data_IF_769382630480
#
_entry.id   IF_769382630480
#
_cell.length_a   1.000
_cell.length_b   1.000
_cell.length_c   1.000
_cell.angle_alpha   90.00
_cell.angle_beta   90.00
_cell.angle_gamma   90.00
#
_symmetry.space_group_name_H-M   'P 1'
#
loop_
_entity.id
_entity.type
_entity.pdbx_description
1 polymer ?
#
# COMPACT_ATOMS: atom_id res chain seq x y z
N UNK A 1 72.89 15.92 19.84
CA UNK A 1 71.42 15.96 18.56
C UNK A 1 71.15 14.81 18.74
N UNK A 2 69.59 14.95 19.79
CA UNK A 2 69.20 13.83 19.70
C UNK A 2 67.96 13.85 18.41
N UNK A 3 68.14 12.34 17.67
CA UNK A 3 66.81 12.41 16.79
C UNK A 3 66.20 11.15 17.00
N UNK A 4 64.54 11.18 17.17
CA UNK A 4 63.57 10.65 17.67
C UNK A 4 63.62 9.28 16.66
N UNK A 5 63.17 8.22 17.26
CA UNK A 5 62.41 6.90 16.87
C UNK A 5 61.35 7.54 16.15
N UNK A 6 61.24 7.37 14.91
CA UNK A 6 59.71 7.35 14.21
C UNK A 6 58.99 6.42 14.81
N UNK A 7 57.99 6.54 16.17
CA UNK A 7 57.11 5.39 16.42
C UNK A 7 56.17 4.41 15.02
N UNK A 8 55.90 3.64 15.23
CA UNK A 8 55.20 2.73 14.34
C UNK A 8 53.65 3.35 14.53
N UNK A 9 52.99 4.03 13.68
CA UNK A 9 51.98 4.20 13.48
C UNK A 9 51.01 3.09 13.63
N UNK A 10 50.43 2.21 14.58
CA UNK A 10 49.33 1.35 14.28
C UNK A 10 48.20 1.73 13.55
N UNK A 11 48.00 1.58 12.49
CA UNK A 11 46.88 1.91 11.92
C UNK A 11 45.96 0.90 12.16
N UNK A 12 45.14 1.50 13.17
CA UNK A 12 43.79 0.88 13.79
C UNK A 12 42.77 0.42 12.13
N UNK A 13 42.84 -0.49 11.41
CA UNK A 13 41.81 -1.16 10.92
C UNK A 13 40.51 -1.41 11.83
N UNK A 14 39.59 -0.22 11.66
CA UNK A 14 37.71 -0.48 11.89
C UNK A 14 37.28 -1.25 11.82
N UNK A 15 37.78 -2.56 11.87
CA UNK A 15 37.19 -3.70 11.43
C UNK A 15 35.27 -4.01 12.41
N UNK A 16 34.42 -3.38 11.43
CA UNK A 16 32.90 -3.90 11.88
C UNK A 16 32.85 -4.92 12.13
N UNK A 17 32.45 -5.43 13.40
CA UNK A 17 31.91 -6.30 14.48
C UNK A 17 30.71 -6.87 13.49
N UNK A 18 30.92 -7.75 13.02
CA UNK A 18 29.65 -8.68 12.17
C UNK A 18 28.36 -8.39 13.40
N UNK A 19 27.95 -8.01 13.57
CA UNK A 19 26.81 -7.64 14.47
C UNK A 19 26.15 -9.35 14.24
N UNK A 20 25.47 -10.17 15.36
CA UNK A 20 24.63 -10.91 15.57
C UNK A 20 23.62 -10.63 15.20
N UNK A 21 22.70 -10.25 14.32
CA UNK A 21 21.50 -10.19 13.92
C UNK A 21 20.95 -11.68 13.99
N UNK A 22 20.51 -11.68 14.99
CA UNK A 22 19.07 -12.93 15.40
C UNK A 22 19.02 -13.45 14.22
N UNK A 23 19.10 -14.72 13.78
CA UNK A 23 18.30 -15.78 12.20
C UNK A 23 17.20 -15.06 11.84
N UNK A 24 17.29 -14.58 10.57
CA UNK A 24 16.32 -13.73 10.06
C UNK A 24 16.54 -15.15 8.97
N UNK A 25 15.70 -15.98 9.02
CA UNK A 25 15.21 -16.86 8.10
C UNK A 25 15.21 -16.21 6.37
N UNK A 26 16.78 -16.64 5.68
CA UNK A 26 17.11 -16.34 5.15
C UNK A 26 16.25 -15.81 3.37
N UNK A 27 14.98 -15.72 3.24
CA UNK A 27 13.58 -15.38 2.04
C UNK A 27 14.38 -14.82 0.95
N UNK A 28 15.48 -15.07 0.28
CA UNK A 28 15.75 -14.65 -1.14
C UNK A 28 14.49 -14.03 -2.07
N UNK A 29 14.40 -13.21 -1.91
CA UNK A 29 13.85 -12.18 -2.43
C UNK A 29 13.77 -12.42 -3.99
N UNK A 30 14.97 -12.03 -4.33
CA UNK A 30 15.84 -11.53 -6.21
C UNK A 30 15.54 -13.20 -6.65
N UNK A 31 15.76 -14.25 -6.07
CA UNK A 31 15.59 -15.29 -7.46
C UNK A 31 14.91 -16.44 -7.36
N UNK A 32 13.59 -15.92 -6.48
CA UNK A 32 12.16 -16.99 -6.49
C UNK A 32 11.35 -16.43 -7.52
N UNK A 33 11.18 -16.87 -8.50
CA UNK A 33 10.22 -17.14 -9.67
C UNK A 33 8.81 -16.31 -9.04
N UNK A 34 8.62 -15.45 -10.10
CA UNK A 34 7.24 -14.61 -9.26
C UNK A 34 6.30 -14.86 -9.88
N UNK A 35 5.46 -15.88 -9.57
CA UNK A 35 4.33 -16.17 -9.66
C UNK A 35 3.15 -14.76 -8.64
N UNK A 36 2.47 -14.42 -9.53
CA UNK A 36 1.53 -13.40 -9.15
C UNK A 36 0.63 -14.08 -8.65
N UNK A 37 0.06 -15.14 -8.98
CA UNK A 37 -1.41 -15.94 -8.99
C UNK A 37 -0.59 -16.89 -7.92
N UNK A 38 0.58 -17.37 -7.22
CA UNK A 38 0.80 -17.95 -6.10
C UNK A 38 2.01 -17.41 -5.23
N UNK A 39 1.91 -16.47 -4.53
CA UNK A 39 3.05 -15.86 -3.77
C UNK A 39 2.96 -16.96 -2.68
N UNK A 40 4.74 -17.23 -2.92
CA UNK A 40 5.97 -18.08 -1.84
C UNK A 40 5.50 -17.16 -0.60
N UNK A 41 5.67 -16.06 0.00
CA UNK A 41 5.98 -15.62 1.18
C UNK A 41 4.73 -15.17 1.90
N UNK A 42 4.33 -15.50 3.47
CA UNK A 42 3.03 -15.38 3.95
C UNK A 42 2.94 -13.61 3.88
N UNK A 43 3.30 -13.00 3.74
CA UNK A 43 3.74 -11.18 3.95
C UNK A 43 2.32 -10.99 2.85
N UNK A 44 2.29 -11.78 1.28
CA UNK A 44 2.03 -11.47 0.36
C UNK A 44 0.97 -12.09 -0.10
N UNK A 45 0.23 -13.19 0.81
CA UNK A 45 -0.79 -13.85 0.82
C UNK A 45 -1.89 -13.07 1.35
N UNK A 46 -1.23 -12.38 2.76
CA UNK A 46 -2.01 -11.57 3.96
C UNK A 46 -2.28 -10.71 2.84
N UNK A 47 -1.47 -9.51 2.56
CA UNK A 47 -1.76 -8.78 1.40
C UNK A 47 -2.60 -8.81 0.42
N UNK A 48 -3.20 -9.93 -0.03
CA UNK A 48 -3.94 -10.25 -1.54
C UNK A 48 -4.96 -10.82 -0.58
N UNK A 49 -5.03 -11.33 -0.11
CA UNK A 49 -5.84 -11.56 0.96
C UNK A 49 -7.01 -10.13 1.11
N UNK A 50 -6.31 -8.83 1.88
CA UNK A 50 -7.07 -8.00 2.52
C UNK A 50 -7.39 -7.00 0.90
N UNK A 51 -6.31 -7.19 -0.11
CA UNK A 51 -6.67 -6.37 -1.37
C UNK A 51 -8.27 -7.50 -1.77
N UNK A 52 -8.65 -8.37 -2.17
CA UNK A 52 -9.36 -8.99 -2.56
C UNK A 52 -10.42 -8.85 -1.79
N UNK A 53 -10.67 -8.81 -0.50
CA UNK A 53 -11.51 -8.44 0.31
C UNK A 53 -12.53 -7.20 0.30
N UNK A 54 -11.21 -6.16 0.07
CA UNK A 54 -11.49 -4.83 -0.46
C UNK A 54 -12.43 -4.55 -1.73
N UNK A 55 -11.77 -5.64 -2.54
CA UNK A 55 -12.55 -5.56 -4.05
C UNK A 55 -13.62 -6.40 -4.12
N UNK A 56 -14.11 -7.46 -3.62
CA UNK A 56 -15.48 -7.83 -3.27
C UNK A 56 -16.33 -6.50 -2.45
N UNK A 57 -15.70 -6.07 -1.06
CA UNK A 57 -16.50 -5.37 -0.48
C UNK A 57 -17.18 -3.76 -1.37
N UNK A 58 -16.18 -3.37 -2.24
CA UNK A 58 -16.09 -2.32 -3.08
C UNK A 58 -16.82 -2.76 -4.15
N UNK A 59 -16.79 -4.07 -5.31
CA UNK A 59 -17.82 -4.23 -5.94
C UNK A 59 -19.60 -4.57 -5.37
N UNK A 60 -19.60 -5.28 -4.43
CA UNK A 60 -20.76 -5.10 -3.20
C UNK A 60 -21.44 -3.83 -3.36
N UNK A 61 -20.10 -2.66 -3.04
CA UNK A 61 -21.06 -0.90 -2.48
C UNK A 61 -21.51 -0.96 -4.30
N UNK A 62 -20.58 -1.30 -5.07
CA UNK A 62 -21.00 -0.10 -6.16
C UNK A 62 -22.11 -0.74 -7.22
N UNK A 63 -21.85 -2.44 -7.74
CA UNK A 63 -22.80 -3.21 -7.81
C UNK A 63 -23.89 -3.57 -7.49
N UNK A 64 -23.88 -3.44 -6.10
CA UNK A 64 -25.25 -4.33 -5.48
C UNK A 64 -26.37 -3.37 -5.77
N UNK A 65 -26.38 -1.82 -5.71
CA UNK A 65 -27.62 -1.43 -5.74
C UNK A 65 -28.29 -1.29 -7.34
N UNK A 66 -27.09 -1.82 -8.05
CA UNK A 66 -27.68 -1.92 -9.64
C UNK A 66 -28.54 -3.65 -9.77
N UNK A 67 -27.59 -4.27 -9.25
CA UNK A 67 -27.97 -5.81 -9.09
C UNK A 67 -29.26 -5.68 -8.24
N UNK A 68 -29.19 -5.02 -7.05
CA UNK A 68 -30.72 -4.71 -6.17
C UNK A 68 -32.31 -4.39 -7.01
N UNK A 69 -31.83 -3.87 -8.07
CA UNK A 69 -32.86 -2.99 -8.83
C UNK A 69 -33.33 -3.83 -9.78
N UNK A 70 -32.26 -4.85 -10.40
CA UNK A 70 -32.70 -5.76 -11.55
C UNK A 70 -33.65 -7.01 -10.64
N UNK A 71 -33.15 -7.22 -9.43
CA UNK A 71 -33.99 -8.52 -8.63
C UNK A 71 -34.84 -8.09 -7.63
N UNK A 72 -34.87 -7.36 -7.33
CA UNK A 72 -36.01 -6.83 -6.52
C UNK A 72 -36.35 -5.38 -6.75
N UNK A 73 -37.03 -4.90 -7.77
CA UNK A 73 -37.26 -3.61 -8.57
C UNK A 73 -38.64 -3.06 -7.68
N UNK A 74 -39.37 -3.50 -7.13
CA UNK A 74 -40.65 -3.16 -5.93
C UNK A 74 -39.82 -2.02 -4.55
N UNK A 75 -38.76 -2.91 -4.19
CA UNK A 75 -38.02 -2.55 -3.06
C UNK A 75 -37.21 -1.33 -3.78
N UNK A 76 -36.57 -1.44 -4.36
CA UNK A 76 -35.43 -0.20 -4.97
C UNK A 76 -36.46 0.72 -5.79
N UNK A 77 -37.67 0.90 -6.02
CA UNK A 77 -38.43 1.98 -6.96
C UNK A 77 -39.05 2.55 -5.87
N UNK A 78 -39.59 2.27 -4.48
CA UNK A 78 -39.63 3.15 -3.14
C UNK A 78 -39.26 4.19 -3.43
N UNK A 79 -39.82 4.98 -3.22
CA UNK A 79 -40.26 6.65 -2.79
C UNK A 79 -39.76 6.59 -1.72
N UNK A 80 -38.54 7.12 -0.78
CA UNK A 80 -37.97 7.43 0.24
C UNK A 80 -38.48 8.52 0.82
N UNK A 81 -39.54 8.17 1.85
CA UNK A 81 -40.10 9.06 2.51
C UNK A 81 -39.77 11.01 2.88
N UNK A 82 -38.33 10.07 2.79
CA UNK A 82 -37.87 11.80 3.42
C UNK A 82 -37.01 12.76 2.23
N UNK A 83 -37.02 12.13 0.78
CA UNK A 83 -36.56 12.81 -0.61
C UNK A 83 -37.45 12.65 -1.40
N UNK A 84 -38.41 11.91 -1.34
CA UNK A 84 -39.36 12.05 -2.59
C UNK A 84 -39.33 11.30 -4.36
N UNK A 85 -37.56 10.70 -3.80
CA UNK A 85 -37.08 10.08 -4.79
C UNK A 85 -36.86 8.62 -4.55
N UNK A 86 -36.67 7.54 -5.44
CA UNK A 86 -36.67 6.32 -5.54
C UNK A 86 -35.08 5.67 -4.68
N UNK A 87 -35.31 4.63 -4.07
CA UNK A 87 -34.40 3.87 -2.57
C UNK A 87 -32.90 3.93 -3.73
N UNK A 88 -32.96 3.32 -5.19
CA UNK A 88 -31.36 3.18 -5.89
C UNK A 88 -31.53 4.69 -6.32
N UNK A 89 -31.55 5.53 -6.35
CA UNK A 89 -30.71 6.76 -6.42
C UNK A 89 -29.85 7.03 -5.22
N UNK A 90 -30.25 6.97 -4.34
CA UNK A 90 -29.52 7.23 -2.84
C UNK A 90 -28.75 6.48 -2.72
N UNK A 91 -28.92 4.70 -2.89
CA UNK A 91 -27.65 4.31 -2.60
C UNK A 91 -26.92 3.95 -3.53
N UNK A 92 -27.17 4.66 -4.71
CA UNK A 92 -25.92 5.05 -5.51
C UNK A 92 -25.45 6.25 -5.43
N UNK A 93 -26.26 7.34 -5.19
CA UNK A 93 -25.55 8.53 -5.31
C UNK A 93 -24.55 8.74 -3.23
N UNK A 94 -25.50 8.02 -2.41
CA UNK A 94 -24.31 8.43 -1.40
C UNK A 94 -23.43 7.29 -1.09
N UNK A 95 -24.72 5.96 -1.04
CA UNK A 95 -23.57 4.79 -0.61
C UNK A 95 -22.51 4.69 -1.07
N UNK A 96 -22.22 4.43 -2.53
CA UNK A 96 -20.55 4.64 -3.41
C UNK A 96 -19.59 5.51 -3.17
N UNK A 97 -19.89 6.91 -2.85
CA UNK A 97 -19.01 7.63 -2.56
C UNK A 97 -18.65 7.09 -0.81
N UNK A 98 -19.38 6.91 -0.24
CA UNK A 98 -19.63 7.04 1.45
C UNK A 98 -18.42 6.15 1.51
N UNK A 99 -19.24 4.47 1.00
CA UNK A 99 -18.61 3.51 0.79
C UNK A 99 -17.20 3.46 0.76
N UNK A 100 -16.85 4.02 -0.65
CA UNK A 100 -15.50 4.16 -0.50
C UNK A 100 -14.96 5.05 0.11
N UNK A 101 -15.08 5.85 0.62
CA UNK A 101 -14.35 6.64 1.77
C UNK A 101 -14.12 5.60 2.75
N UNK A 102 -15.26 5.04 3.77
CA UNK A 102 -14.99 3.90 4.78
C UNK A 102 -13.61 3.05 3.66
N UNK A 103 -14.34 2.75 2.68
CA UNK A 103 -13.39 1.40 2.76
C UNK A 103 -11.77 1.95 2.27
N UNK A 104 -11.24 2.83 2.35
CA UNK A 104 -9.80 3.65 1.94
C UNK A 104 -9.86 3.79 3.63
N UNK A 105 -10.23 4.11 4.35
CA UNK A 105 -9.77 4.24 5.80
C UNK A 105 -9.27 3.28 6.36
N UNK A 106 -10.66 2.05 5.97
CA UNK A 106 -10.55 0.60 6.72
C UNK A 106 -8.85 -0.15 6.08
N UNK A 107 -9.13 0.11 4.60
CA UNK A 107 -7.72 -0.54 4.07
C UNK A 107 -6.77 -0.08 4.49
N UNK A 108 -6.24 1.55 4.73
CA UNK A 108 -5.17 2.04 5.76
C UNK A 108 -4.61 1.45 6.79
N UNK A 109 -5.75 1.49 7.75
CA UNK A 109 -5.95 0.80 9.04
C UNK A 109 -5.06 -1.11 8.65
N UNK A 110 -5.70 -1.93 7.64
CA UNK A 110 -5.55 -3.00 7.86
C UNK A 110 -4.15 -3.12 7.02
N UNK A 111 -3.41 -2.12 6.02
CA UNK A 111 -2.50 -2.26 6.10
C UNK A 111 -0.97 -1.66 6.91
N UNK A 112 -1.67 -0.84 7.55
CA UNK A 112 -0.55 -0.49 8.73
C UNK A 112 -0.45 -1.90 9.64
N UNK A 113 -1.51 -2.16 10.55
CA UNK A 113 -1.55 -3.69 11.12
C UNK A 113 -0.59 -4.73 10.32
N UNK A 114 -0.72 -4.85 9.02
CA UNK A 114 0.16 -6.07 8.19
C UNK A 114 1.53 -5.38 8.16
N UNK A 115 1.84 -4.56 8.36
CA UNK A 115 3.55 -4.06 7.91
C UNK A 115 3.95 -4.14 9.56
N UNK A 116 2.77 -3.62 10.52
CA UNK A 116 3.52 -3.65 11.96
C UNK A 116 3.78 -5.12 12.11
N UNK A 117 2.66 -6.26 11.73
CA UNK A 117 2.78 -7.85 11.88
C UNK A 117 4.41 -8.33 11.16
N UNK A 118 4.48 -7.56 9.95
CA UNK A 118 6.12 -8.20 9.34
C UNK A 118 7.22 -7.60 9.85
N UNK A 119 7.12 -6.45 10.56
CA UNK A 119 8.61 -6.03 11.18
C UNK A 119 8.87 -4.64 10.27
N UNK A 120 7.84 -4.16 9.19
CA UNK A 120 8.22 -3.44 7.94
C UNK A 120 8.15 -2.45 8.32
N UNK A 121 9.12 -1.68 9.31
CA UNK A 121 9.60 -0.63 9.90
C UNK A 121 9.63 0.59 8.72
N UNK A 122 8.54 1.86 8.41
CA UNK A 122 8.77 2.42 7.40
C UNK A 122 9.97 3.52 7.94
N UNK A 123 11.02 2.76 7.94
CA UNK A 123 12.33 3.80 7.48
C UNK A 123 12.74 3.76 6.27
N UNK A 124 11.86 5.19 5.47
CA UNK A 124 11.94 5.90 4.73
C UNK A 124 12.06 4.82 3.02
N UNK A 125 10.86 4.64 2.39
CA UNK A 125 10.76 4.38 0.83
C UNK A 125 10.71 5.69 0.35
N UNK A 126 12.18 6.30 0.03
CA UNK A 126 12.56 7.12 -0.86
C UNK A 126 12.22 6.53 -2.39
N UNK A 127 11.02 6.64 -2.88
CA UNK A 127 10.33 6.08 -4.09
C UNK A 127 10.40 7.59 -4.67
N UNK A 128 11.08 7.74 -5.63
CA UNK A 128 11.37 8.67 -6.65
C UNK A 128 9.38 9.03 -6.75
N UNK A 129 9.64 10.75 -6.49
CA UNK A 129 8.12 11.22 -7.07
C UNK A 129 8.41 10.98 -8.10
N UNK A 130 7.51 10.24 -9.14
CA UNK A 130 7.51 10.67 -10.46
C UNK A 130 6.48 12.47 -10.22
N UNK A 131 7.83 12.84 -9.97
CA UNK A 131 7.25 14.69 -9.87
C UNK A 131 7.32 14.69 -11.80
N UNK A 132 6.19 14.90 -12.34
CA UNK A 132 5.66 15.39 -13.62
C UNK A 132 7.01 16.64 -13.59
N UNK A 133 7.87 16.14 -14.67
CA UNK A 133 9.07 17.22 -15.55
C UNK A 133 7.82 17.69 -16.19
N UNK A 134 7.83 19.34 -15.34
CA UNK A 134 7.63 20.66 -15.98
C UNK A 134 8.76 21.15 -17.37
N UNK A 135 8.08 20.87 -18.70
CA UNK A 135 9.03 21.62 -19.28
C UNK A 135 9.44 22.95 -19.22
N UNK A 136 10.11 23.44 -18.74
CA UNK A 136 10.77 25.14 -18.76
C UNK A 136 12.16 25.30 -19.83
N UNK A 137 12.08 25.23 -21.30
CA UNK A 137 12.90 25.30 -22.46
C UNK A 137 12.73 27.00 -22.35
N UNK A 138 12.71 27.91 -21.57
CA UNK A 138 12.69 29.34 -21.82
C UNK A 138 13.99 29.35 -22.86
N UNK A 139 13.09 29.99 -24.21
CA UNK A 139 14.42 30.52 -25.26
C UNK A 139 15.34 31.46 -24.85
N UNK A 140 16.94 31.47 -24.96
CA UNK A 140 17.63 32.26 -24.76
C UNK A 140 18.13 32.81 -26.39
N UNK A 141 18.12 33.93 -26.64
CA UNK A 141 18.08 34.69 -27.38
C UNK A 141 19.74 34.51 -27.89
N UNK A 142 20.42 34.33 -28.93
CA UNK A 142 21.90 34.60 -30.15
C UNK A 142 21.49 34.93 -31.05
#
# INVERSE_FOLDING_TARGET
MSRDTPADREESTIQPDGGTAAAHDDIDYLDREVNLLRPSTPFMRDHLKIIWSSFVLWALVVFGPVTLTALAPEMMTVQTPLFGFPLHYFLVSFGAPTGALILAVVYTRYRDRLDQKYGIDSVESTAPETGEAAATDGGVEQ
#
